data_IF_432876190043
#
_entry.id   IF_432876190043
#
_cell.length_a   1.000
_cell.length_b   1.000
_cell.length_c   1.000
_cell.angle_alpha   90.00
_cell.angle_beta   90.00
_cell.angle_gamma   90.00
#
_symmetry.space_group_name_H-M   'P 1'
#
loop_
_entity.id
_entity.type
_entity.pdbx_description
1 polymer ?
#
# COMPACT_ATOMS: atom_id res chain seq x y z
N UNK A 1 6.33 -13.54 10.92
CA UNK A 1 5.10 -13.98 10.19
C UNK A 1 4.01 -13.30 9.39
N UNK A 2 3.79 -13.00 8.39
CA UNK A 2 2.51 -12.29 7.86
C UNK A 2 2.18 -13.54 6.69
N UNK A 3 0.68 -14.32 7.33
CA UNK A 3 0.13 -15.23 6.66
C UNK A 3 -1.22 -14.89 6.25
N UNK A 4 -2.10 -14.94 5.35
CA UNK A 4 -3.23 -14.45 4.94
C UNK A 4 -3.99 -16.16 5.87
N UNK A 5 -5.71 -15.26 6.23
CA UNK A 5 -6.28 -16.19 7.43
C UNK A 5 -7.94 -16.15 6.67
N UNK A 6 -8.26 -17.20 6.81
CA UNK A 6 -9.78 -17.09 6.01
C UNK A 6 -10.47 -17.32 7.43
N UNK A 7 -11.33 -16.20 7.90
CA UNK A 7 -12.40 -16.36 9.15
C UNK A 7 -13.76 -16.98 8.48
N UNK A 8 -13.80 -18.41 9.44
CA UNK A 8 -14.90 -19.35 9.28
C UNK A 8 -15.54 -19.34 10.41
N UNK A 9 -15.73 -18.52 10.77
CA UNK A 9 -17.31 -17.91 11.71
C UNK A 9 -17.00 -17.40 12.81
N UNK A 10 -18.10 -16.95 13.46
CA UNK A 10 -17.82 -16.23 14.24
C UNK A 10 -18.78 -16.12 15.50
N UNK A 11 -18.83 -15.25 16.69
CA UNK A 11 -20.14 -15.78 17.61
C UNK A 11 -19.99 -14.13 18.34
N UNK A 12 -20.90 -13.68 18.62
CA UNK A 12 -20.91 -12.61 19.31
C UNK A 12 -21.87 -12.40 20.95
N UNK A 13 -21.25 -11.91 22.13
CA UNK A 13 -21.93 -12.12 23.22
C UNK A 13 -21.89 -10.20 24.03
N UNK A 14 -22.28 -10.50 24.91
CA UNK A 14 -22.82 -8.75 25.40
C UNK A 14 -21.19 -8.17 25.65
N UNK A 15 -20.00 -8.91 25.76
CA UNK A 15 -18.50 -8.63 25.87
C UNK A 15 -17.48 -8.50 24.80
N UNK A 16 -18.00 -9.11 23.51
CA UNK A 16 -17.54 -9.41 22.13
C UNK A 16 -17.52 -9.85 21.56
N UNK A 17 -16.59 -10.18 20.61
CA UNK A 17 -17.16 -10.76 19.55
C UNK A 17 -15.76 -11.81 19.36
N UNK A 18 -16.29 -13.55 19.14
CA UNK A 18 -15.07 -14.44 19.10
C UNK A 18 -15.14 -14.72 17.47
N UNK A 19 -13.62 -14.90 16.76
CA UNK A 19 -13.60 -14.77 15.56
C UNK A 19 -12.81 -16.51 15.74
N UNK A 20 -13.57 -17.53 14.57
CA UNK A 20 -12.80 -18.54 14.09
C UNK A 20 -12.10 -18.78 13.13
N UNK A 21 -10.91 -18.54 13.28
CA UNK A 21 -9.63 -17.99 11.87
C UNK A 21 -9.21 -19.47 11.33
N UNK A 22 -9.25 -19.65 10.13
CA UNK A 22 -8.45 -21.06 9.48
C UNK A 22 -6.82 -20.13 9.01
N UNK A 23 -5.81 -20.58 9.84
CA UNK A 23 -4.46 -20.58 9.38
C UNK A 23 -3.98 -21.62 7.99
N UNK A 24 -3.65 -21.52 7.13
CA UNK A 24 -3.08 -22.80 6.46
C UNK A 24 -1.55 -22.96 6.45
N UNK A 25 -1.22 -23.36 7.86
CA UNK A 25 0.05 -23.46 8.08
C UNK A 25 0.18 -24.43 9.09
N UNK A 26 0.16 -25.99 8.77
CA UNK A 26 0.58 -26.83 9.65
C UNK A 26 1.47 -26.67 10.96
N UNK A 27 2.71 -25.84 10.70
CA UNK A 27 3.50 -25.61 12.16
C UNK A 27 3.13 -24.57 12.95
N UNK A 28 1.78 -24.26 12.82
CA UNK A 28 1.68 -23.27 13.60
C UNK A 28 1.19 -24.25 14.89
N UNK A 29 0.10 -24.87 14.31
CA UNK A 29 -0.26 -25.91 15.75
C UNK A 29 0.65 -26.91 16.64
N UNK A 30 1.85 -27.33 16.06
CA UNK A 30 2.73 -27.76 16.73
C UNK A 30 3.31 -26.37 17.88
N UNK A 31 3.77 -25.19 17.38
CA UNK A 31 4.17 -23.95 17.71
C UNK A 31 3.41 -23.46 18.98
N UNK A 32 2.15 -24.18 18.92
CA UNK A 32 1.02 -23.67 20.00
C UNK A 32 0.81 -24.42 20.92
N UNK A 33 0.15 -25.53 20.27
CA UNK A 33 1.36 -26.74 21.61
C UNK A 33 2.43 -26.95 22.66
N UNK A 34 3.09 -26.43 21.76
CA UNK A 34 4.70 -26.20 22.23
C UNK A 34 4.93 -24.23 23.57
N UNK A 35 3.19 -24.12 23.41
CA UNK A 35 3.70 -22.82 23.88
C UNK A 35 4.94 -21.89 23.57
N UNK A 36 5.08 -22.04 22.22
CA UNK A 36 6.05 -21.02 21.62
C UNK A 36 5.33 -19.75 21.24
N UNK A 37 3.60 -19.70 21.04
CA UNK A 37 3.48 -18.61 20.58
C UNK A 37 2.78 -18.46 22.25
N UNK A 38 2.72 -16.95 22.47
CA UNK A 38 2.21 -16.26 23.72
C UNK A 38 1.08 -15.00 23.21
N UNK A 39 1.13 -14.50 22.11
CA UNK A 39 0.49 -13.57 21.59
C UNK A 39 0.24 -12.67 20.22
N UNK A 40 -0.75 -13.33 19.61
CA UNK A 40 -1.02 -12.78 18.49
C UNK A 40 -1.56 -11.67 18.06
N UNK A 41 -1.27 -10.92 17.10
CA UNK A 41 -1.90 -9.47 16.57
C UNK A 41 -2.81 -9.98 15.36
N UNK A 42 -4.17 -9.56 15.20
CA UNK A 42 -4.71 -9.68 14.22
C UNK A 42 -5.40 -8.42 13.54
N UNK A 43 -5.32 -7.88 12.42
CA UNK A 43 -5.22 -7.03 11.68
C UNK A 43 -6.28 -7.41 10.79
N UNK A 44 -7.71 -6.50 11.29
CA UNK A 44 -8.69 -6.69 10.50
C UNK A 44 -8.39 -5.79 9.20
N UNK A 45 -8.92 -6.22 7.88
CA UNK A 45 -9.09 -5.10 6.98
C UNK A 45 -10.35 -5.19 6.57
N UNK A 46 -11.16 -4.16 6.47
CA UNK A 46 -12.59 -4.09 6.05
C UNK A 46 -12.80 -3.15 4.83
N UNK A 47 -11.91 -3.24 3.82
CA UNK A 47 -11.62 -2.76 2.71
C UNK A 47 -11.29 -1.05 2.35
N UNK A 48 -11.28 -0.55 3.92
CA UNK A 48 -11.48 1.13 3.48
C UNK A 48 -9.75 1.60 4.18
N UNK A 49 -9.17 0.44 4.45
CA UNK A 49 -7.47 0.86 4.72
C UNK A 49 -6.84 0.31 3.29
N UNK A 50 -5.79 1.11 3.21
CA UNK A 50 -4.61 0.98 2.46
C UNK A 50 -4.32 -0.78 1.92
N UNK A 51 -4.62 -1.01 0.31
CA UNK A 51 -4.55 -2.39 0.33
C UNK A 51 -2.99 -3.06 0.12
N UNK A 52 -3.14 -4.25 0.10
CA UNK A 52 -1.51 -4.71 -0.05
C UNK A 52 -0.92 -4.47 -1.58
N UNK A 53 -1.59 -4.13 -2.81
CA UNK A 53 -1.88 -4.09 -3.91
C UNK A 53 -1.17 -2.54 -4.22
N UNK A 54 -1.52 -2.11 -3.68
CA UNK A 54 -1.52 -0.03 -3.45
C UNK A 54 -0.33 -0.08 -2.89
N UNK A 55 -0.06 -0.78 -1.43
CA UNK A 55 1.41 -0.41 -0.98
C UNK A 55 2.55 -1.10 -2.01
N UNK A 56 1.94 -2.00 -2.48
CA UNK A 56 3.43 -2.40 -3.44
C UNK A 56 3.63 -1.76 -4.80
N UNK A 57 2.64 -1.02 -5.32
CA UNK A 57 2.17 -0.08 -6.62
C UNK A 57 3.83 1.08 -5.68
N UNK A 58 3.36 1.88 -4.78
CA UNK A 58 3.53 3.11 -3.78
C UNK A 58 5.37 2.70 -3.53
N UNK A 59 5.67 1.20 -3.15
CA UNK A 59 7.12 1.29 -2.66
C UNK A 59 7.95 0.76 -4.22
N UNK A 60 7.24 0.14 -5.09
CA UNK A 60 7.71 -0.05 -6.44
C UNK A 60 8.09 1.43 -7.01
N UNK A 61 7.23 1.98 -6.93
CA UNK A 61 7.56 3.25 -7.86
C UNK A 61 8.53 4.28 -7.17
N UNK A 62 8.14 4.39 -5.54
CA UNK A 62 9.53 4.98 -4.73
C UNK A 62 10.93 4.86 -5.24
N UNK A 63 10.82 3.43 -5.21
CA UNK A 63 12.32 2.72 -5.08
C UNK A 63 12.71 3.31 -6.92
N UNK A 64 11.63 3.13 -7.99
CA UNK A 64 12.39 3.71 -9.27
C UNK A 64 13.05 5.37 -9.27
N UNK A 65 11.80 5.86 -8.24
CA UNK A 65 12.54 7.09 -8.23
C UNK A 65 13.70 7.38 -7.51
N UNK A 66 14.03 6.74 -6.54
CA UNK A 66 15.38 6.73 -5.73
C UNK A 66 16.76 6.25 -6.90
N UNK A 67 15.85 5.10 -7.30
CA UNK A 67 17.47 4.66 -8.49
C UNK A 67 17.62 5.99 -9.30
N UNK A 68 16.72 6.81 -9.71
CA UNK A 68 16.81 7.87 -10.48
C UNK A 68 17.48 9.04 -10.20
N UNK A 69 17.00 9.64 -9.17
CA UNK A 69 17.54 10.79 -8.00
C UNK A 69 18.65 10.40 -7.51
N UNK A 70 19.07 9.12 -7.06
CA UNK A 70 20.28 8.37 -6.46
C UNK A 70 20.08 9.00 -4.57
N UNK A 71 18.76 9.21 -4.29
CA UNK A 71 18.29 9.41 -2.83
C UNK A 71 17.88 7.78 -2.35
N UNK A 72 17.96 8.06 -0.82
CA UNK A 72 17.49 6.21 -0.47
C UNK A 72 15.98 6.12 -0.50
N UNK A 73 15.27 5.24 -0.69
CA UNK A 73 13.93 4.45 -1.02
C UNK A 73 13.29 5.57 0.30
N UNK A 74 13.68 5.40 1.13
CA UNK A 74 12.99 5.66 2.76
C UNK A 74 12.88 7.57 2.72
N UNK A 75 13.95 8.12 2.00
CA UNK A 75 13.82 9.45 1.95
C UNK A 75 13.57 10.08 0.45
N UNK A 76 13.25 9.06 -0.13
CA UNK A 76 12.17 9.40 -1.38
C UNK A 76 11.05 9.70 -1.02
N UNK A 77 10.40 8.44 -0.23
CA UNK A 77 8.99 8.14 0.25
C UNK A 77 8.68 9.15 1.29
N UNK A 78 9.59 9.38 2.06
CA UNK A 78 9.04 10.95 3.04
C UNK A 78 8.73 12.09 2.36
N UNK A 79 9.24 12.31 1.32
CA UNK A 79 9.67 13.77 0.17
C UNK A 79 8.40 13.82 -0.76
N UNK A 80 8.32 12.39 -1.07
CA UNK A 80 7.31 12.27 -2.09
C UNK A 80 5.62 12.20 -1.05
N UNK A 81 5.51 11.76 0.27
CA UNK A 81 4.83 12.19 0.90
C UNK A 81 4.15 13.99 1.46
N UNK A 82 5.64 14.28 1.52
CA UNK A 82 5.75 15.93 1.95
C UNK A 82 4.83 16.78 0.91
N UNK A 83 5.35 16.50 -0.37
CA UNK A 83 5.12 16.56 -1.60
C UNK A 83 3.62 16.69 -1.78
N UNK A 84 3.26 15.53 -1.40
CA UNK A 84 1.69 15.51 -1.90
C UNK A 84 0.91 16.28 -0.70
N UNK A 85 1.21 16.21 0.24
CA UNK A 85 0.57 17.07 1.38
C UNK A 85 0.58 18.71 0.96
N UNK A 86 1.99 19.10 0.47
CA UNK A 86 1.91 20.25 -0.46
C UNK A 86 0.76 20.57 -1.37
N UNK A 87 0.27 19.64 -2.19
CA UNK A 87 -0.31 19.28 -3.38
C UNK A 87 -1.26 19.60 -3.35
N UNK A 88 -2.12 18.70 -2.38
CA UNK A 88 -3.31 18.69 -1.55
C UNK A 88 -3.73 19.13 -0.51
N UNK A 89 -3.00 20.27 0.01
CA UNK A 89 -3.23 20.78 1.59
C UNK A 89 -3.97 19.56 2.34
N UNK A 90 -3.63 18.29 2.68
CA UNK A 90 -3.98 17.14 3.16
C UNK A 90 -3.10 16.95 4.38
N UNK A 91 -3.94 16.05 5.50
CA UNK A 91 -2.79 15.72 6.65
C UNK A 91 -1.54 14.64 6.58
N UNK A 92 -0.75 14.62 7.78
CA UNK A 92 0.23 13.50 7.28
C UNK A 92 -0.99 12.09 7.67
N UNK A 93 -0.43 11.12 6.78
CA UNK A 93 -1.01 10.14 6.94
C UNK A 93 0.09 8.90 7.14
N UNK A 94 -0.24 7.60 7.09
CA UNK A 94 0.75 6.59 7.44
C UNK A 94 0.66 5.29 6.51
N UNK A 95 1.39 4.87 5.18
CA UNK A 95 1.27 3.92 4.45
C UNK A 95 0.64 2.83 4.45
N UNK A 96 0.82 2.46 5.95
CA UNK A 96 0.48 1.46 6.76
C UNK A 96 -0.77 1.10 7.58
N UNK A 97 -1.51 2.31 7.59
CA UNK A 97 -3.29 2.55 7.53
C UNK A 97 -4.13 3.83 6.84
N UNK A 98 -3.37 4.44 6.29
CA UNK A 98 -4.06 5.41 5.69
C UNK A 98 -5.23 4.94 5.09
N UNK A 99 -6.11 5.21 4.19
CA UNK A 99 -7.56 4.67 3.52
C UNK A 99 -6.88 4.69 2.07
N UNK A 100 -7.64 4.00 1.68
CA UNK A 100 -7.49 3.29 -0.07
C UNK A 100 -7.81 4.71 -0.54
N UNK A 101 -8.51 5.46 -0.76
CA UNK A 101 -9.20 6.73 -1.01
C UNK A 101 -7.69 7.55 -1.19
N UNK A 102 -6.95 7.59 -0.19
CA UNK A 102 -5.76 8.65 0.25
C UNK A 102 -4.35 7.65 -0.40
N UNK A 103 -4.74 6.51 -0.31
CA UNK A 103 -3.33 5.89 -1.25
C UNK A 103 -3.80 5.98 -2.42
N UNK A 104 -4.81 5.99 -3.27
CA UNK A 104 -5.22 6.05 -4.38
C UNK A 104 -4.69 7.51 -4.87
N UNK A 105 -5.28 8.64 -4.52
CA UNK A 105 -4.69 10.23 -4.63
C UNK A 105 -2.57 10.25 -4.16
N UNK A 106 -1.69 9.51 -2.96
CA UNK A 106 -1.25 9.27 -3.24
C UNK A 106 -0.26 8.82 -4.45
N UNK A 107 -0.65 7.72 -5.37
CA UNK A 107 -0.47 6.86 -6.36
C UNK A 107 -0.54 8.00 -7.25
N UNK A 108 -1.56 8.76 -7.38
CA UNK A 108 -1.78 9.65 -8.60
C UNK A 108 -0.14 10.67 -8.48
N UNK A 109 -0.36 11.27 -7.16
CA UNK A 109 0.71 12.33 -7.12
C UNK A 109 1.94 11.65 -7.15
N UNK A 110 2.66 10.52 -6.79
CA UNK A 110 3.97 10.32 -7.34
C UNK A 110 4.22 9.65 -8.56
N UNK A 111 2.83 9.40 -9.44
CA UNK A 111 3.21 8.66 -10.93
C UNK A 111 3.27 10.59 -11.83
N UNK A 112 2.31 11.38 -11.14
CA UNK A 112 1.90 12.46 -11.98
C UNK A 112 3.81 13.20 -12.09
N UNK A 113 4.83 13.19 -10.96
CA UNK A 113 6.01 13.27 -10.77
C UNK A 113 7.07 12.63 -11.34
N UNK A 114 6.50 11.02 -11.48
CA UNK A 114 7.09 10.32 -12.32
C UNK A 114 7.32 10.86 -14.11
N UNK A 115 5.94 11.22 -14.20
CA UNK A 115 5.67 11.43 -15.76
C UNK A 115 6.02 12.69 -15.95
N UNK A 116 6.14 13.90 -14.84
CA UNK A 116 6.70 15.24 -15.12
C UNK A 116 8.13 15.24 -15.40
N UNK A 117 8.96 14.53 -14.67
CA UNK A 117 9.91 14.39 -14.76
C UNK A 117 11.26 13.38 -15.36
N UNK A 118 10.23 12.84 -16.74
CA UNK A 118 10.68 11.71 -17.28
C UNK A 118 11.01 10.18 -16.70
N UNK A 119 11.28 10.19 -15.41
CA UNK A 119 11.50 9.15 -14.52
C UNK A 119 11.58 7.86 -15.45
N UNK A 120 12.17 6.73 -15.47
CA UNK A 120 11.95 5.45 -16.28
C UNK A 120 11.55 4.69 -14.76
N UNK A 121 10.47 4.11 -15.92
CA UNK A 121 9.81 3.04 -14.67
C UNK A 121 10.13 1.49 -14.63
N UNK A 122 10.11 0.56 -13.79
CA UNK A 122 10.64 -0.72 -14.17
C UNK A 122 9.80 -1.04 -14.37
N UNK A 123 8.51 -1.23 -14.24
CA UNK A 123 7.00 -1.55 -15.15
C UNK A 123 6.35 -0.24 -15.99
N UNK A 124 5.36 -0.80 -16.88
CA UNK A 124 4.10 0.23 -17.60
C UNK A 124 3.68 0.79 -16.10
N UNK A 125 3.87 2.14 -16.60
CA UNK A 125 3.22 3.13 -15.73
C UNK A 125 1.74 2.71 -15.60
N UNK A 126 0.96 2.13 -16.57
CA UNK A 126 -0.57 1.53 -16.33
C UNK A 126 -0.72 0.60 -15.29
N UNK A 127 0.18 -0.25 -15.05
CA UNK A 127 0.64 -1.46 -14.06
C UNK A 127 0.77 -0.36 -12.79
N UNK A 128 1.45 0.62 -12.75
CA UNK A 128 1.36 1.17 -11.53
C UNK A 128 0.62 1.95 -11.00
N UNK A 129 -0.50 2.72 -11.76
CA UNK A 129 -1.84 3.32 -11.39
C UNK A 129 -2.83 2.53 -10.95
N UNK A 130 -3.28 3.30 -9.80
CA UNK A 130 -4.80 2.75 -9.38
C UNK A 130 -6.05 3.79 -9.75
N UNK A 131 -5.48 4.62 -10.55
CA UNK A 131 -6.68 5.62 -11.38
C UNK A 131 -6.64 5.57 -13.20
N UNK A 132 -6.49 4.69 -14.17
CA UNK A 132 -6.11 4.78 -15.12
C UNK A 132 -6.41 6.06 -15.73
N UNK A 133 -7.62 6.50 -16.01
CA UNK A 133 -7.99 7.62 -16.55
C UNK A 133 -7.07 9.08 -15.91
N UNK A 134 -7.31 9.05 -14.98
CA UNK A 134 -6.20 10.17 -14.63
C UNK A 134 -4.68 10.35 -14.73
N UNK A 135 -3.87 8.50 -14.45
CA UNK A 135 -2.73 8.35 -15.38
C UNK A 135 -2.65 9.00 -16.75
N UNK A 136 -3.50 8.74 -17.56
CA UNK A 136 -3.79 9.33 -18.70
C UNK A 136 -3.80 10.53 -18.96
N UNK A 137 -4.52 11.51 -18.36
CA UNK A 137 -4.85 12.67 -18.40
C UNK A 137 -3.69 13.18 -18.11
N UNK A 138 -2.60 12.48 -17.14
CA UNK A 138 -1.15 13.22 -16.64
C UNK A 138 -0.19 12.76 -17.80
N UNK A 139 -0.42 11.93 -18.53
CA UNK A 139 0.34 12.04 -19.60
C UNK A 139 0.00 12.64 -20.75
N UNK A 140 -1.00 13.13 -21.05
CA UNK A 140 -1.85 14.17 -22.19
C UNK A 140 -1.01 15.24 -21.54
N UNK A 141 -1.27 15.94 -20.32
CA UNK A 141 -0.96 17.15 -19.81
C UNK A 141 0.84 17.46 -19.79
N UNK A 142 1.51 16.45 -19.91
CA UNK A 142 3.24 16.64 -20.00
C UNK A 142 3.77 15.77 -21.21
N UNK A 143 2.65 15.60 -22.53
CA UNK A 143 3.16 15.28 -23.34
C UNK A 143 4.16 14.07 -23.72
N UNK A 144 3.69 13.03 -22.58
CA UNK A 144 4.26 11.94 -22.41
C UNK A 144 3.88 10.96 -23.13
N UNK A 145 4.33 9.58 -23.71
CA UNK A 145 3.53 8.32 -24.06
C UNK A 145 3.55 7.80 -22.90
N UNK A 146 2.30 7.30 -22.69
CA UNK A 146 1.57 6.45 -21.64
C UNK A 146 2.19 5.20 -21.58
N UNK A 147 2.90 4.83 -22.56
CA UNK A 147 3.50 3.25 -22.31
C UNK A 147 4.91 2.94 -21.47
#
# INVERSE_FOLDING_TARGET
>A
MNTGVQIRGYREDTNGTDLIIHIPDRRLGDMLQRKRIKVAELRLDDGRHISSAQRKKIYATVRDIADFTGYLPEEEKEWMKYLHIIRTGGEDFSLSTCSMDTAREFINTILEYVIEHGIPLSEPGVDRTDDIGKYLYYCLKHKKCAV
#
